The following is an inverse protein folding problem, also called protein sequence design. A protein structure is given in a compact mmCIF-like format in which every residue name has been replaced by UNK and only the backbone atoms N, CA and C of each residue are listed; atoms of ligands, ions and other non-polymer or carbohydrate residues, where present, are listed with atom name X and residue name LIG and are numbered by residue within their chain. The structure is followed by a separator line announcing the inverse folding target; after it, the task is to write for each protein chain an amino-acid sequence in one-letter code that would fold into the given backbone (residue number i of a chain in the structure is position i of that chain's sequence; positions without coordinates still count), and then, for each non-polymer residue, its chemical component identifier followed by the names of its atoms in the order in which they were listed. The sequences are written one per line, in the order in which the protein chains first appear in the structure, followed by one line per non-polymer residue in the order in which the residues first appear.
data_IF_871681203656
#
_entry.id   IF_871681203656
#
_cell.length_a   1.000
_cell.length_b   1.000
_cell.length_c   1.000
_cell.angle_alpha   90.00
_cell.angle_beta   90.00
_cell.angle_gamma   90.00
#
_symmetry.space_group_name_H-M   'P 1'
#
loop_
_entity.id
_entity.type
_entity.pdbx_description
1 polymer ?
#
# COMPACT_ATOMS: atom_id res chain seq x y z
N UNK A 1 12.87 -22.08 2.30
CA UNK A 1 13.71 -21.61 0.99
C UNK A 1 14.39 -20.95 1.25
N UNK A 2 15.15 -19.76 2.16
CA UNK A 2 16.52 -19.29 2.74
C UNK A 2 16.54 -18.04 2.56
N UNK A 3 17.81 -17.71 2.49
CA UNK A 3 18.49 -16.21 2.68
C UNK A 3 19.79 -16.00 2.69
N UNK A 4 20.23 -15.09 2.03
CA UNK A 4 21.63 -14.75 2.04
C UNK A 4 21.93 -13.14 1.91
N UNK A 5 22.95 -13.22 3.11
CA UNK A 5 23.67 -12.13 3.42
C UNK A 5 24.40 -11.51 2.76
N UNK A 6 24.62 -10.03 2.07
CA UNK A 6 25.48 -9.64 0.79
C UNK A 6 26.75 -8.72 1.56
N UNK A 7 27.29 -8.65 0.81
CA UNK A 7 28.72 -7.34 1.35
C UNK A 7 27.62 -5.97 1.53
N UNK A 8 28.61 -5.46 2.08
CA UNK A 8 27.90 -4.38 2.24
C UNK A 8 28.09 -3.00 1.00
N UNK A 9 29.01 -3.24 0.54
CA UNK A 9 29.27 -2.44 -1.00
C UNK A 9 28.40 -2.60 -1.73
N UNK A 10 27.82 -4.16 -1.88
CA UNK A 10 26.76 -4.15 -2.90
C UNK A 10 25.89 -3.73 -4.04
N UNK A 11 25.56 -2.54 -3.24
CA UNK A 11 24.36 -1.18 -3.53
C UNK A 11 25.37 0.17 -3.92
N UNK A 12 26.65 -0.08 -3.24
CA UNK A 12 27.18 1.38 -3.31
C UNK A 12 27.62 1.90 -4.81
N UNK A 13 27.92 1.36 -5.36
CA UNK A 13 27.76 1.80 -6.95
C UNK A 13 26.45 2.51 -7.61
N UNK A 14 25.06 2.21 -6.72
CA UNK A 14 23.48 2.50 -7.57
C UNK A 14 22.73 3.38 -6.56
N UNK A 15 22.85 2.47 -5.32
CA UNK A 15 22.62 3.86 -4.30
C UNK A 15 23.02 4.72 -3.28
N UNK A 16 24.60 4.57 -3.42
CA UNK A 16 25.51 5.16 -2.61
C UNK A 16 25.08 5.07 -0.62
N UNK A 17 24.90 3.59 -0.44
CA UNK A 17 24.41 3.49 1.12
C UNK A 17 25.25 1.90 0.96
N UNK A 18 26.02 2.23 2.10
CA UNK A 18 27.33 1.38 2.72
C UNK A 18 26.87 0.00 3.74
N UNK A 19 25.50 -0.28 3.39
CA UNK A 19 24.82 -0.94 4.39
C UNK A 19 24.71 -2.54 4.33
N UNK A 20 24.93 -3.22 5.02
CA UNK A 20 24.59 -4.62 5.05
C UNK A 20 23.32 -5.32 4.85
N UNK A 21 23.03 -5.59 3.66
CA UNK A 21 21.65 -6.33 3.01
C UNK A 21 21.56 -7.65 2.87
N UNK A 22 19.99 -8.19 2.98
CA UNK A 22 20.11 -9.49 3.21
C UNK A 22 18.90 -9.80 2.12
N UNK A 23 19.13 -10.88 1.31
CA UNK A 23 17.84 -11.00 0.35
C UNK A 23 17.37 -12.25 0.92
N UNK A 24 15.78 -12.03 0.96
CA UNK A 24 15.19 -13.52 2.20
C UNK A 24 14.09 -14.31 1.05
N UNK A 25 14.30 -15.41 0.56
CA UNK A 25 13.13 -16.23 0.08
C UNK A 25 11.87 -16.67 0.85
N UNK A 26 11.34 -16.59 0.65
CA UNK A 26 9.95 -17.15 1.58
C UNK A 26 8.72 -17.91 0.57
N UNK A 27 8.57 -19.31 1.56
CA UNK A 27 7.19 -19.73 0.87
C UNK A 27 6.42 -19.46 1.91
N UNK A 28 5.09 -19.67 1.48
CA UNK A 28 3.78 -19.86 2.63
C UNK A 28 3.85 -20.97 3.24
N UNK A 29 4.01 -21.48 5.34
CA UNK A 29 3.82 -22.44 5.54
C UNK A 29 2.49 -22.90 5.67
N UNK A 30 2.49 -24.77 5.48
CA UNK A 30 1.57 -24.87 6.00
C UNK A 30 1.21 -25.02 7.85
N UNK A 31 1.72 -24.40 8.32
CA UNK A 31 1.96 -24.52 10.23
C UNK A 31 2.44 -22.70 10.37
N UNK A 32 2.11 -22.16 11.37
CA UNK A 32 3.11 -21.44 12.09
C UNK A 32 4.25 -21.61 12.76
N UNK A 33 4.42 -22.82 13.23
CA UNK A 33 5.33 -23.76 14.48
C UNK A 33 6.70 -24.01 13.42
N UNK A 34 6.67 -24.17 12.32
CA UNK A 34 7.84 -24.60 11.05
C UNK A 34 8.66 -23.71 11.01
N UNK A 35 10.44 -24.27 11.49
CA UNK A 35 11.50 -23.26 10.60
C UNK A 35 11.64 -22.12 11.72
N UNK A 36 11.80 -21.96 12.83
CA UNK A 36 12.09 -21.06 13.57
C UNK A 36 13.17 -20.25 13.37
N UNK A 37 14.33 -20.85 12.93
CA UNK A 37 16.02 -20.35 13.66
C UNK A 37 16.24 -19.15 12.68
N UNK A 38 15.40 -18.81 11.76
CA UNK A 38 15.65 -17.32 11.29
C UNK A 38 14.97 -16.04 11.88
N UNK A 39 14.13 -16.56 13.03
CA UNK A 39 13.83 -15.70 14.13
C UNK A 39 14.47 -15.02 15.14
N UNK A 40 15.19 -16.48 15.43
CA UNK A 40 15.78 -16.83 16.77
C UNK A 40 17.32 -16.08 16.31
N UNK A 41 17.67 -15.33 17.47
CA UNK A 41 19.11 -14.52 17.54
C UNK A 41 19.89 -15.68 18.37
N UNK A 42 21.23 -16.03 17.83
CA UNK A 42 22.37 -16.54 18.69
C UNK A 42 23.28 -15.92 18.88
N UNK A 43 24.35 -15.80 20.01
CA UNK A 43 25.57 -15.05 20.23
C UNK A 43 26.69 -15.63 19.35
N UNK A 44 27.15 -14.31 18.30
CA UNK A 44 28.46 -15.03 17.61
C UNK A 44 29.40 -14.05 18.19
N UNK A 45 30.27 -15.37 18.54
CA UNK A 45 31.62 -14.84 19.80
C UNK A 45 32.66 -14.88 18.46
N UNK A 46 33.47 -13.35 18.40
CA UNK A 46 34.90 -13.42 17.49
C UNK A 46 36.45 -13.52 18.61
N UNK A 47 37.11 -13.42 18.70
CA UNK A 47 38.43 -13.74 18.65
C UNK A 47 38.80 -13.19 20.08
N UNK A 48 38.25 -12.76 20.43
CA UNK A 48 38.29 -11.51 21.64
C UNK A 48 37.30 -11.42 22.94
N UNK A 49 36.36 -12.86 22.78
CA UNK A 49 35.32 -13.44 23.66
C UNK A 49 34.27 -12.38 24.05
N UNK A 50 34.21 -11.44 23.55
CA UNK A 50 32.29 -10.77 23.35
C UNK A 50 31.60 -11.14 22.37
N UNK A 51 30.78 -11.21 22.91
CA UNK A 51 29.26 -12.09 22.84
C UNK A 51 28.48 -10.90 21.59
N UNK A 52 28.23 -11.01 20.06
CA UNK A 52 27.12 -10.26 19.36
C UNK A 52 26.16 -10.68 19.33
N UNK A 53 25.14 -10.45 18.88
CA UNK A 53 24.21 -11.18 18.53
C UNK A 53 23.93 -10.83 17.02
N UNK A 54 23.76 -12.42 16.01
CA UNK A 54 23.26 -12.41 14.74
C UNK A 54 22.07 -13.48 14.75
N UNK A 55 21.08 -13.14 13.96
CA UNK A 55 19.91 -14.67 13.21
C UNK A 55 21.02 -15.84 13.23
N UNK A 56 20.32 -16.92 13.89
CA UNK A 56 21.01 -17.79 14.19
C UNK A 56 21.24 -18.43 12.26
N UNK A 57 19.77 -18.34 11.48
CA UNK A 57 20.34 -18.53 10.51
C UNK A 57 21.70 -18.11 9.37
N UNK A 58 21.86 -16.96 9.95
CA UNK A 58 23.26 -16.27 9.19
C UNK A 58 24.73 -16.77 9.96
N UNK A 59 24.17 -18.14 11.34
CA UNK A 59 25.56 -19.01 11.48
C UNK A 59 25.90 -19.66 10.48
N UNK A 60 25.16 -20.10 9.77
CA UNK A 60 25.66 -21.35 8.63
C UNK A 60 26.56 -20.22 7.01
N UNK A 61 27.88 -20.36 7.09
CA UNK A 61 29.15 -19.44 6.11
C UNK A 61 28.24 -19.82 5.17
N UNK A 62 27.51 -20.54 4.36
CA UNK A 62 27.14 -20.98 3.15
C UNK A 62 26.05 -19.65 2.56
N UNK A 63 25.63 -19.07 3.54
CA UNK A 63 24.01 -18.39 3.82
C UNK A 63 24.76 -16.21 3.74
N UNK A 64 26.06 -16.56 3.82
CA UNK A 64 26.95 -15.28 3.28
C UNK A 64 28.18 -14.74 2.67
N UNK A 65 27.49 -14.05 1.74
CA UNK A 65 28.02 -13.75 0.40
C UNK A 65 29.62 -12.63 0.76
N UNK A 66 29.88 -12.65 1.76
CA UNK A 66 31.31 -12.09 2.14
C UNK A 66 31.99 -12.49 3.77
N UNK A 67 32.35 -11.67 4.59
CA UNK A 67 33.27 -11.82 5.26
C UNK A 67 32.60 -11.02 6.49
N UNK A 68 31.77 -11.72 7.40
CA UNK A 68 31.53 -11.04 9.06
C UNK A 68 32.76 -10.33 9.07
N UNK A 69 32.38 -9.17 9.74
CA UNK A 69 33.53 -8.10 10.53
C UNK A 69 32.98 -6.97 11.53
N UNK A 70 33.30 -6.80 12.87
CA UNK A 70 33.07 -6.59 13.74
C UNK A 70 33.86 -4.75 13.40
N UNK A 71 32.53 -3.47 13.17
CA UNK A 71 32.64 -2.90 13.52
C UNK A 71 32.48 -1.56 14.21
N UNK A 72 33.09 -0.74 14.63
CA UNK A 72 32.71 0.39 15.96
C UNK A 72 32.04 1.10 15.45
N UNK A 73 31.16 1.48 16.23
CA UNK A 73 29.94 2.80 15.98
C UNK A 73 30.42 4.07 16.75
N UNK A 74 29.58 5.48 15.99
CA UNK A 74 30.06 6.06 16.69
C UNK A 74 29.18 5.90 18.40
N UNK A 75 28.78 5.20 18.42
CA UNK A 75 27.86 5.06 19.69
C UNK A 75 28.96 4.23 21.16
N UNK A 76 30.48 4.01 20.76
CA UNK A 76 31.05 3.13 21.58
C UNK A 76 30.46 1.50 21.55
N UNK A 77 29.41 1.24 20.40
CA UNK A 77 29.23 0.08 20.30
C UNK A 77 29.66 -0.80 18.93
N UNK A 78 29.63 -1.65 19.05
CA UNK A 78 30.36 -2.38 17.58
C UNK A 78 28.87 -3.04 17.03
N UNK A 79 29.01 -3.15 15.56
CA UNK A 79 27.94 -3.76 14.71
C UNK A 79 29.02 -5.10 13.86
N UNK A 80 28.06 -5.88 13.81
CA UNK A 80 28.64 -6.96 12.32
C UNK A 80 27.90 -6.64 11.14
N UNK A 81 29.35 -6.32 10.15
CA UNK A 81 28.71 -6.15 9.02
C UNK A 81 29.40 -7.40 8.52
N UNK A 82 28.66 -7.43 7.20
CA UNK A 82 29.38 -8.35 5.90
C UNK A 82 30.33 -7.70 4.77
N UNK A 83 31.40 -7.41 4.81
CA UNK A 83 32.09 -7.30 3.96
C UNK A 83 32.74 -8.11 2.77
N UNK A 84 33.03 -7.52 1.54
CA UNK A 84 33.13 -8.11 0.41
C UNK A 84 34.36 -9.39 0.99
N UNK A 85 34.27 -10.63 0.35
CA UNK A 85 35.33 -11.70 0.58
C UNK A 85 36.70 -11.75 -0.52
N UNK A 86 37.63 -11.61 0.15
CA UNK A 86 38.49 -11.03 -1.11
C UNK A 86 39.14 -12.26 -1.69
N UNK A 87 38.65 -13.50 -1.50
CA UNK A 87 38.82 -14.66 -2.09
C UNK A 87 38.30 -15.36 -3.15
N UNK A 88 36.59 -14.60 -3.23
CA UNK A 88 35.68 -15.30 -4.03
C UNK A 88 34.80 -13.91 -4.37
N UNK A 89 34.49 -13.94 -5.84
CA UNK A 89 33.95 -12.78 -6.44
C UNK A 89 32.09 -12.94 -5.74
N UNK A 90 31.39 -12.07 -5.89
CA UNK A 90 30.21 -12.19 -4.88
C UNK A 90 29.02 -12.84 -6.05
N UNK A 91 29.26 -13.43 -7.53
CA UNK A 91 28.03 -13.74 -8.77
C UNK A 91 28.80 -15.16 -8.09
N UNK A 92 30.28 -15.40 -8.08
CA UNK A 92 30.12 -16.93 -7.69
C UNK A 92 29.42 -17.48 -6.45
N UNK A 93 29.67 -16.68 -5.71
CA UNK A 93 28.99 -17.23 -3.77
C UNK A 93 27.14 -16.84 -4.30
N UNK A 94 26.77 -15.84 -4.76
CA UNK A 94 25.51 -16.17 -5.18
C UNK A 94 25.32 -17.37 -6.42
N UNK A 95 25.73 -17.62 -7.20
CA UNK A 95 25.69 -19.01 -8.01
C UNK A 95 25.48 -20.14 -6.98
N UNK A 96 26.39 -20.30 -6.08
CA UNK A 96 26.61 -21.28 -4.95
C UNK A 96 25.31 -21.53 -4.30
N UNK A 97 24.89 -20.91 -3.63
CA UNK A 97 24.18 -20.33 -3.10
C UNK A 97 22.46 -20.65 -3.78
N UNK A 98 22.46 -20.03 -4.97
CA UNK A 98 21.25 -20.28 -6.05
C UNK A 98 21.10 -21.63 -6.27
N UNK A 99 21.91 -22.65 -6.01
CA UNK A 99 22.26 -23.98 -6.42
C UNK A 99 22.09 -24.85 -5.28
N UNK A 100 21.93 -24.46 -4.07
CA UNK A 100 21.59 -24.90 -2.53
C UNK A 100 20.03 -24.94 -2.39
N UNK A 101 19.58 -23.63 -3.15
CA UNK A 101 17.86 -23.66 -2.82
C UNK A 101 17.17 -24.90 -3.91
N UNK A 102 16.16 -25.26 -2.68
CA UNK A 102 15.10 -26.25 -2.85
C UNK A 102 15.02 -25.82 -4.46
N UNK A 103 14.44 -26.80 -5.68
CA UNK A 103 14.62 -26.55 -6.64
C UNK A 103 12.59 -26.76 -7.17
N UNK A 104 11.67 -26.32 -7.97
CA UNK A 104 10.68 -26.88 -8.53
C UNK A 104 9.66 -26.22 -7.09
N UNK A 105 10.04 -25.15 -6.56
CA UNK A 105 9.41 -24.62 -5.25
C UNK A 105 8.76 -23.63 -5.38
N UNK A 106 8.45 -23.02 -7.11
CA UNK A 106 7.72 -21.93 -7.36
C UNK A 106 6.90 -22.10 -8.55
N UNK A 107 5.71 -22.67 -8.70
CA UNK A 107 5.11 -22.63 -10.01
C UNK A 107 4.39 -21.65 -10.42
N UNK A 108 5.07 -20.75 -11.32
CA UNK A 108 4.54 -19.45 -11.62
C UNK A 108 2.98 -19.88 -12.53
N UNK A 109 2.54 -18.84 -11.21
CA UNK A 109 1.05 -18.70 -12.15
C UNK A 109 1.04 -17.61 -12.50
N UNK A 110 0.73 -17.52 -13.73
CA UNK A 110 0.08 -15.46 -14.26
C UNK A 110 -1.09 -15.28 -13.05
N UNK A 111 -0.20 -14.15 -12.55
CA UNK A 111 -1.04 -13.50 -11.35
C UNK A 111 -1.81 -12.91 -12.47
N UNK A 112 -3.01 -13.30 -12.74
CA UNK A 112 -3.66 -12.21 -13.45
C UNK A 112 -4.76 -11.68 -12.66
N UNK A 113 -4.38 -10.16 -12.60
CA UNK A 113 -4.66 -9.53 -12.01
C UNK A 113 -5.57 -8.64 -13.55
N UNK A 114 -6.94 -9.04 -13.86
CA UNK A 114 -7.62 -8.80 -14.51
C UNK A 114 -8.67 -7.38 -13.83
N UNK A 115 -7.61 -6.21 -14.27
CA UNK A 115 -8.06 -5.01 -14.96
C UNK A 115 -8.79 -5.11 -16.25
N UNK A 116 -10.06 -5.69 -16.57
CA UNK A 116 -10.12 -5.91 -17.69
C UNK A 116 -10.94 -4.85 -18.60
N UNK A 117 -10.59 -4.22 -20.06
CA UNK A 117 -10.82 -3.22 -20.48
C UNK A 117 -12.34 -3.52 -20.88
N UNK A 118 -13.14 -2.31 -21.08
CA UNK A 118 -14.38 -2.50 -21.98
C UNK A 118 -14.48 -1.79 -22.73
N UNK A 119 -14.95 -1.75 -23.67
CA UNK A 119 -15.64 -0.56 -24.69
C UNK A 119 -16.96 -0.59 -24.67
N UNK A 120 -17.41 0.56 -24.35
CA UNK A 120 -18.90 0.84 -23.97
C UNK A 120 -19.35 2.11 -25.72
N UNK A 121 -19.83 1.42 -26.09
CA UNK A 121 -20.53 2.49 -27.52
C UNK A 121 -21.31 3.41 -26.46
N UNK A 122 -20.91 4.91 -27.80
CA UNK A 122 -21.87 6.16 -27.64
C UNK A 122 -23.47 5.90 -27.79
N UNK A 123 -23.76 5.35 -29.02
CA UNK A 123 -25.12 4.83 -28.74
C UNK A 123 -25.93 4.22 -28.17
N UNK A 124 -25.32 3.42 -27.18
CA UNK A 124 -26.10 2.71 -26.49
C UNK A 124 -26.61 3.55 -25.63
N UNK A 125 -27.92 2.99 -25.36
CA UNK A 125 -28.94 3.57 -24.06
C UNK A 125 -28.28 4.12 -22.66
N UNK A 126 -27.16 3.16 -21.85
CA UNK A 126 -26.44 3.68 -21.19
C UNK A 126 -25.65 4.36 -20.81
N UNK A 127 -24.86 4.58 -22.03
CA UNK A 127 -24.03 5.76 -22.23
C UNK A 127 -24.91 7.00 -22.27
N UNK A 128 -26.00 6.69 -22.73
CA UNK A 128 -26.83 8.23 -23.28
C UNK A 128 -27.16 8.66 -22.42
N UNK A 129 -27.68 7.80 -21.50
CA UNK A 129 -28.20 8.34 -20.01
C UNK A 129 -27.13 8.93 -19.06
N UNK A 130 -25.90 8.68 -19.27
CA UNK A 130 -24.86 9.18 -18.29
C UNK A 130 -23.91 9.84 -19.00
N UNK A 131 -24.22 10.69 -20.41
CA UNK A 131 -23.29 11.22 -20.95
C UNK A 131 -23.45 12.46 -20.28
N UNK A 132 -23.42 13.31 -20.04
CA UNK A 132 -23.77 14.62 -19.59
C UNK A 132 -22.48 14.05 -17.72
N UNK A 133 -22.68 13.57 -17.15
CA UNK A 133 -21.73 13.06 -16.22
C UNK A 133 -20.80 12.62 -16.51
N UNK A 134 -21.06 11.55 -17.47
CA UNK A 134 -19.36 11.31 -17.86
C UNK A 134 -18.26 12.34 -18.34
N UNK A 135 -19.08 13.33 -18.88
CA UNK A 135 -18.46 14.87 -19.32
C UNK A 135 -17.58 15.27 -17.89
N UNK A 136 -18.58 15.58 -16.84
CA UNK A 136 -17.98 15.80 -15.76
C UNK A 136 -16.75 14.99 -15.63
N UNK A 137 -16.30 13.70 -15.41
CA UNK A 137 -15.24 12.85 -14.81
C UNK A 137 -14.09 12.40 -15.36
N UNK A 138 -13.42 13.34 -14.86
CA UNK A 138 -11.81 13.25 -15.46
C UNK A 138 -11.37 11.67 -15.47
N UNK A 139 -10.12 11.61 -16.41
CA UNK A 139 -9.99 10.38 -16.18
C UNK A 139 -8.80 9.89 -15.44
N UNK A 140 -9.29 8.64 -15.01
CA UNK A 140 -8.26 7.85 -13.55
C UNK A 140 -9.21 7.92 -12.63
N UNK A 141 -10.77 8.29 -12.58
CA UNK A 141 -11.40 8.61 -11.57
C UNK A 141 -12.75 7.33 -11.87
N UNK A 142 -13.39 7.10 -10.30
CA UNK A 142 -14.29 5.54 -10.87
C UNK A 142 -15.67 6.45 -10.99
N UNK A 143 -16.11 5.83 -11.79
CA UNK A 143 -18.25 5.99 -11.77
C UNK A 143 -18.92 4.83 -11.97
N UNK A 144 -20.11 4.83 -11.66
CA UNK A 144 -21.00 3.97 -11.62
C UNK A 144 -22.12 4.05 -12.89
N UNK A 145 -21.80 2.54 -13.39
CA UNK A 145 -22.81 2.50 -14.31
C UNK A 145 -23.77 1.02 -14.33
N UNK A 146 -25.09 1.26 -14.48
CA UNK A 146 -25.87 -0.42 -14.34
C UNK A 146 -25.32 -0.87 -12.70
N UNK A 147 -25.15 -0.18 -11.96
CA UNK A 147 -24.82 -0.99 -10.51
C UNK A 147 -23.34 -1.25 -10.30
N UNK A 148 -22.51 -1.10 -11.63
CA UNK A 148 -21.03 -1.77 -11.59
C UNK A 148 -20.14 -0.77 -11.69
N UNK A 149 -18.91 -0.46 -10.52
CA UNK A 149 -18.16 0.82 -11.04
C UNK A 149 -16.92 0.61 -11.82
N UNK A 150 -16.78 1.49 -12.68
CA UNK A 150 -15.56 1.51 -14.15
C UNK A 150 -14.49 2.59 -13.32
N UNK A 151 -13.84 2.73 -13.46
CA UNK A 151 -12.66 3.89 -13.95
C UNK A 151 -13.11 4.37 -15.66
N UNK A 152 -13.00 5.99 -15.97
CA UNK A 152 -12.46 6.56 -16.87
C UNK A 152 -11.24 6.66 -17.39
N UNK A 153 -10.97 6.17 -18.57
CA UNK A 153 -9.28 6.11 -18.92
C UNK A 153 -9.24 7.58 -20.20
N UNK A 154 -8.08 7.83 -21.13
CA UNK A 154 -8.15 8.95 -22.31
C UNK A 154 -8.62 8.64 -23.31
N UNK A 155 -8.76 7.42 -23.48
CA UNK A 155 -8.83 6.46 -24.76
C UNK A 155 -10.55 6.85 -24.82
N UNK A 156 -10.94 7.10 -26.20
CA UNK A 156 -12.28 7.72 -26.43
C UNK A 156 -12.31 7.32 -28.27
N UNK A 157 -12.99 7.06 -28.95
CA UNK A 157 -13.16 7.13 -29.87
C UNK A 157 -14.47 7.62 -30.56
N UNK A 158 -14.68 8.22 -31.64
CA UNK A 158 -15.96 8.74 -32.51
C UNK A 158 -17.24 7.55 -31.90
N UNK A 159 -16.62 6.15 -31.34
CA UNK A 159 -17.69 5.54 -31.27
C UNK A 159 -17.70 4.88 -29.73
N UNK A 160 -17.06 4.97 -29.82
CA UNK A 160 -16.72 4.07 -28.20
C UNK A 160 -16.43 4.92 -27.11
N UNK A 161 -16.39 5.05 -25.62
CA UNK A 161 -15.22 5.15 -24.67
C UNK A 161 -14.73 3.77 -24.12
N UNK A 162 -13.56 3.56 -23.87
CA UNK A 162 -12.69 2.72 -22.92
C UNK A 162 -12.42 3.36 -21.67
N UNK A 163 -13.15 2.55 -20.78
CA UNK A 163 -13.03 2.16 -19.20
C UNK A 163 -12.08 0.76 -18.87
N UNK A 164 -11.57 1.21 -17.54
CA UNK A 164 -11.32 -0.23 -17.28
C UNK A 164 -12.27 -0.57 -15.41
N UNK A 165 -12.35 -1.68 -15.79
CA UNK A 165 -12.98 -2.78 -14.73
C UNK A 165 -12.44 -2.66 -13.62
N UNK A 166 -12.46 -2.16 -12.49
CA UNK A 166 -11.54 -2.13 -11.12
C UNK A 166 -11.37 -3.51 -10.11
N UNK A 167 -10.55 -4.01 -9.81
CA UNK A 167 -10.59 -5.01 -9.58
C UNK A 167 -10.91 -4.41 -8.00
N UNK A 168 -11.87 -5.51 -7.67
CA UNK A 168 -12.96 -4.56 -6.06
C UNK A 168 -12.82 -5.79 -5.58
N UNK A 169 -12.15 -6.87 -4.38
CA UNK A 169 -12.27 -7.44 -3.70
C UNK A 169 -13.29 -8.29 -3.07
N UNK A 170 -14.79 -7.55 -2.63
CA UNK A 170 -15.83 -7.88 -2.09
C UNK A 170 -16.98 -6.92 -2.13
N UNK A 171 -18.19 -7.13 -1.87
CA UNK A 171 -19.23 -6.29 -1.48
C UNK A 171 -18.97 -5.38 -0.90
N UNK A 172 -18.44 -5.09 0.42
CA UNK A 172 -18.00 -4.16 1.21
C UNK A 172 -17.41 -2.87 0.52
N UNK A 173 -15.74 -3.23 -0.04
CA UNK A 173 -15.37 -2.35 -0.92
C UNK A 173 -16.44 -1.72 -1.77
N UNK A 174 -17.10 -2.63 -2.67
CA UNK A 174 -17.38 -1.45 -3.91
C UNK A 174 -19.01 -0.92 -3.12
N UNK A 175 -19.50 -1.27 -1.97
CA UNK A 175 -20.08 0.12 -1.00
C UNK A 175 -19.33 1.27 -0.78
N UNK A 176 -18.38 0.78 -0.28
CA UNK A 176 -17.16 1.90 0.13
C UNK A 176 -17.24 3.17 -1.02
N UNK A 177 -16.78 2.19 -1.95
CA UNK A 177 -16.07 3.13 -3.22
C UNK A 177 -17.35 3.84 -3.66
N UNK A 178 -18.66 3.34 -4.46
CA UNK A 178 -19.78 3.86 -4.41
C UNK A 178 -20.65 5.22 -3.84
N UNK A 179 -20.26 5.00 -2.40
CA UNK A 179 -20.55 6.22 -1.15
C UNK A 179 -19.16 7.54 -1.26
N UNK A 180 -17.99 7.04 -1.52
CA UNK A 180 -17.05 7.71 -1.91
C UNK A 180 -17.06 8.64 -3.28
N UNK A 181 -17.85 7.91 -4.06
CA UNK A 181 -17.86 8.56 -5.59
C UNK A 181 -18.67 9.73 -5.21
N UNK A 182 -20.32 9.41 -4.64
CA UNK A 182 -21.02 10.61 -4.21
C UNK A 182 -20.33 11.66 -3.38
N UNK A 183 -19.78 11.08 -2.52
CA UNK A 183 -18.95 12.19 -1.43
C UNK A 183 -18.17 12.90 -2.41
N UNK A 184 -17.34 12.51 -3.20
CA UNK A 184 -16.34 12.85 -4.21
C UNK A 184 -16.96 13.88 -5.42
N UNK A 185 -17.69 13.37 -5.98
CA UNK A 185 -18.71 14.19 -7.08
C UNK A 185 -19.52 15.70 -6.68
N UNK A 186 -19.93 15.50 -5.17
CA UNK A 186 -20.71 16.49 -4.52
C UNK A 186 -19.64 17.48 -4.28
N UNK A 187 -18.73 16.95 -3.64
CA UNK A 187 -17.11 17.74 -3.70
C UNK A 187 -16.63 18.82 -4.44
N UNK A 188 -16.26 18.16 -5.90
CA UNK A 188 -16.04 18.51 -7.20
C UNK A 188 -17.31 19.87 -7.37
N UNK A 189 -18.61 19.26 -7.73
CA UNK A 189 -19.58 20.22 -7.58
C UNK A 189 -19.85 21.66 -6.69
N UNK A 190 -19.13 21.34 -5.85
CA UNK A 190 -18.98 22.32 -4.61
C UNK A 190 -18.05 23.38 -5.15
N UNK A 191 -16.62 22.88 -5.41
CA UNK A 191 -15.17 23.67 -5.40
C UNK A 191 -15.91 24.56 -6.75
N UNK A 192 -16.10 23.77 -7.61
CA UNK A 192 -16.41 24.20 -9.06
C UNK A 192 -17.34 25.67 -8.96
N UNK A 193 -18.53 25.26 -8.02
CA UNK A 193 -19.32 26.79 -7.99
C UNK A 193 -18.79 27.66 -7.13
N UNK A 194 -18.27 27.40 -5.99
CA UNK A 194 -17.39 27.96 -5.70
C UNK A 194 -16.54 28.59 -6.39
N UNK A 195 -15.79 28.56 -6.83
CA UNK A 195 -15.13 29.26 -8.70
C UNK A 195 -15.90 30.00 -8.98
N UNK A 196 -16.71 29.81 -9.56
CA UNK A 196 -17.74 30.86 -10.77
C UNK A 196 -18.69 31.06 -10.60
N UNK A 197 -19.01 30.93 -8.75
CA UNK A 197 -20.19 32.15 -8.60
C UNK A 197 -19.58 32.93 -6.79
N UNK A 198 -20.26 33.70 -5.93
CA UNK A 198 -20.33 34.29 -5.15
C UNK A 198 -21.41 34.22 -4.27
N UNK A 199 -22.20 33.47 -4.94
CA UNK A 199 -23.64 33.40 -4.26
C UNK A 199 -24.25 32.52 -3.35
N UNK A 200 -24.13 33.01 -2.07
CA UNK A 200 -24.31 31.30 -0.91
C UNK A 200 -25.71 31.30 -1.41
N UNK A 201 -26.29 31.23 -1.50
CA UNK A 201 -27.89 30.62 -2.28
C UNK A 201 -27.83 29.20 -2.91
N UNK A 202 -27.30 28.83 -3.83
CA UNK A 202 -26.66 27.80 -4.44
C UNK A 202 -25.95 26.68 -3.38
N UNK A 203 -24.95 27.45 -2.48
CA UNK A 203 -23.83 26.65 -1.83
C UNK A 203 -24.64 25.48 -0.94
N UNK A 204 -25.58 26.39 -0.14
CA UNK A 204 -25.62 25.89 1.09
C UNK A 204 -26.65 24.59 0.93
N UNK A 205 -27.51 24.05 -0.14
CA UNK A 205 -27.81 22.98 -0.05
C UNK A 205 -26.84 21.90 -0.48
N UNK A 206 -25.94 22.02 -1.40
CA UNK A 206 -24.32 21.64 -1.77
C UNK A 206 -23.47 20.98 -0.28
N UNK A 207 -23.54 21.93 1.13
CA UNK A 207 -23.12 21.85 1.74
C UNK A 207 -23.56 20.90 2.80
N UNK A 208 -24.73 20.78 2.99
CA UNK A 208 -25.73 19.96 3.47
C UNK A 208 -25.48 18.69 2.69
N UNK A 209 -25.99 18.83 1.43
CA UNK A 209 -25.60 17.05 1.13
C UNK A 209 -24.37 16.44 1.79
N UNK A 210 -23.28 17.52 1.13
CA UNK A 210 -21.43 16.75 1.35
C UNK A 210 -21.79 16.91 2.88
N UNK A 211 -22.88 17.12 3.66
CA UNK A 211 -22.19 16.66 5.17
C UNK A 211 -23.25 15.95 5.13
N UNK A 212 -24.30 15.29 5.03
CA UNK A 212 -25.38 14.67 4.99
C UNK A 212 -24.11 12.99 4.37
N UNK A 213 -23.83 12.77 3.29
CA UNK A 213 -23.24 11.56 2.65
C UNK A 213 -21.46 11.33 3.64
N UNK A 214 -20.59 12.53 3.99
CA UNK A 214 -19.96 12.26 4.81
C UNK A 214 -20.71 11.33 6.20
N UNK A 215 -21.43 12.16 7.17
CA UNK A 215 -22.35 11.54 8.40
C UNK A 215 -22.57 10.32 7.99
N UNK A 216 -23.28 9.76 6.96
CA UNK A 216 -23.56 8.71 6.76
C UNK A 216 -22.87 7.63 6.66
N UNK A 217 -21.62 8.20 5.66
CA UNK A 217 -20.37 7.33 5.65
C UNK A 217 -19.27 6.82 6.57
N UNK A 218 -19.02 7.99 7.59
CA UNK A 218 -18.54 7.48 8.64
C UNK A 218 -19.24 6.92 9.72
N UNK A 219 -20.82 6.61 10.09
CA UNK A 219 -21.61 6.29 10.75
C UNK A 219 -21.85 4.60 9.94
N UNK A 220 -21.42 4.60 8.55
CA UNK A 220 -21.44 2.57 8.12
C UNK A 220 -19.98 2.37 8.05
N UNK A 221 -18.93 3.06 7.27
CA UNK A 221 -17.94 2.60 6.97
C UNK A 221 -16.62 3.10 7.83
N UNK A 222 -17.31 4.00 8.84
CA UNK A 222 -16.09 4.90 9.99
C UNK A 222 -15.42 5.62 8.84
N UNK A 223 -14.10 6.60 9.56
CA UNK A 223 -13.89 7.80 8.54
C UNK A 223 -13.11 7.36 7.46
N UNK A 224 -12.93 8.53 6.65
CA UNK A 224 -12.41 8.01 4.93
C UNK A 224 -10.95 8.01 5.19
N UNK A 225 -10.32 8.20 6.46
CA UNK A 225 -8.38 8.11 6.67
C UNK A 225 -8.28 7.09 7.03
N UNK A 226 -9.41 5.90 7.50
CA UNK A 226 -9.05 4.72 7.97
C UNK A 226 -8.59 3.79 7.05
N UNK A 227 -7.55 2.94 7.45
CA UNK A 227 -6.85 1.95 5.97
C UNK A 227 -7.69 1.08 5.33
N UNK A 228 -8.55 0.70 5.32
CA UNK A 228 -9.75 -0.21 4.44
C UNK A 228 -10.14 1.04 3.62
N UNK A 229 -10.24 2.35 4.27
CA UNK A 229 -11.26 3.51 2.94
C UNK A 229 -10.34 3.57 2.03
N UNK A 230 -9.22 3.85 2.48
CA UNK A 230 -8.11 4.76 1.86
C UNK A 230 -7.79 3.59 1.00
N UNK A 231 -7.64 2.70 1.18
CA UNK A 231 -7.13 1.33 0.51
C UNK A 231 -8.56 1.20 -0.42
N UNK A 232 -9.71 1.10 -0.47
CA UNK A 232 -10.50 0.93 -1.44
C UNK A 232 -10.52 1.97 -2.45
N UNK A 233 -10.61 2.69 -2.18
CA UNK A 233 -10.68 4.34 -3.15
C UNK A 233 -9.17 5.10 -3.22
N UNK A 234 -8.15 3.85 -3.18
CA UNK A 234 -6.26 4.60 -3.44
C UNK A 234 -6.44 4.98 -4.90
N UNK A 235 -7.57 4.29 -6.09
CA UNK A 235 -6.61 4.33 -7.33
C UNK A 235 -7.40 5.65 -8.05
N UNK A 236 -8.50 6.01 -7.69
CA UNK A 236 -9.31 6.85 -7.69
C UNK A 236 -8.72 8.44 -7.79
N UNK A 237 -8.21 9.23 -8.88
CA UNK A 237 -7.71 10.30 -8.78
C UNK A 237 -7.42 11.40 -7.73
N UNK A 238 -9.02 11.64 -7.79
CA UNK A 238 -9.30 12.66 -6.78
C UNK A 238 -9.31 12.36 -5.16
N UNK A 239 -8.97 10.92 -4.99
CA UNK A 239 -8.85 10.14 -3.72
C UNK A 239 -8.52 10.98 -2.43
N UNK A 240 -7.34 11.85 -3.08
CA UNK A 240 -6.43 12.58 -1.54
C UNK A 240 -7.69 13.54 -1.36
N UNK A 241 -8.03 14.08 -2.28
CA UNK A 241 -9.21 15.69 -2.21
C UNK A 241 -10.13 15.42 -1.02
N UNK A 242 -11.01 13.92 -1.28
CA UNK A 242 -11.71 13.49 -0.50
C UNK A 242 -10.97 13.43 1.34
N UNK A 243 -9.84 12.60 0.97
CA UNK A 243 -9.30 12.29 2.39
C UNK A 243 -9.13 13.92 3.96
N UNK A 244 -8.82 14.82 2.79
CA UNK A 244 -8.66 15.80 3.41
C UNK A 244 -9.57 16.83 3.88
N UNK A 245 -11.00 16.18 3.67
CA UNK A 245 -12.19 16.34 4.34
C UNK A 245 -12.11 16.27 5.75
N UNK A 246 -11.26 15.14 6.23
CA UNK A 246 -10.58 14.87 7.91
C UNK A 246 -9.65 15.66 8.24
N UNK A 247 -9.31 16.46 9.09
CA UNK A 247 -8.32 17.56 9.71
C UNK A 247 -8.02 16.42 10.60
N UNK A 248 -6.87 15.92 11.62
CA UNK A 248 -6.30 16.15 12.55
C UNK A 248 -6.71 14.38 12.78
N UNK A 249 -7.00 13.78 11.39
CA UNK A 249 -7.53 12.11 11.96
C UNK A 249 -6.91 11.15 13.24
N UNK A 250 -6.90 10.41 14.14
CA UNK A 250 -6.65 10.03 14.54
C UNK A 250 -6.95 8.45 14.65
N UNK A 251 -6.41 7.18 14.47
CA UNK A 251 -6.89 5.56 14.07
C UNK A 251 -7.37 5.35 15.46
N UNK A 252 -7.16 6.26 16.66
CA UNK A 252 -7.33 5.41 18.39
C UNK A 252 -6.36 4.29 18.38
N UNK A 253 -6.94 4.06 19.54
CA UNK A 253 -6.01 2.59 20.02
C UNK A 253 -7.54 1.42 20.34
N UNK A 254 -7.38 0.63 19.88
CA UNK A 254 -8.30 -0.49 19.90
C UNK A 254 -8.17 -1.03 21.16
N UNK A 255 -8.93 -1.97 22.17
CA UNK A 255 -9.13 -1.88 23.35
C UNK A 255 -7.88 -3.36 23.35
N UNK A 256 -7.57 -4.29 22.26
CA UNK A 256 -6.62 -5.20 22.16
C UNK A 256 -5.09 -5.07 22.38
N UNK A 257 -5.16 -3.75 21.42
CA UNK A 257 -3.62 -3.05 21.29
C UNK A 257 -3.56 -2.14 22.54
N UNK A 258 -4.35 -1.96 23.19
CA UNK A 258 -4.41 -1.17 24.44
C UNK A 258 -3.97 -1.93 25.67
N UNK A 259 -4.94 -3.21 25.88
CA UNK A 259 -4.02 -4.09 27.00
C UNK A 259 -2.82 -4.82 26.58
N UNK A 260 -2.27 -4.45 25.62
CA UNK A 260 -0.69 -5.42 25.05
C UNK A 260 0.03 -3.95 25.31
N UNK A 261 0.06 -3.38 25.67
CA UNK A 261 0.72 -1.93 25.30
C UNK A 261 0.70 -1.25 26.78
N UNK A 262 -0.21 -1.87 27.51
CA UNK A 262 -0.73 -1.18 29.30
C UNK A 262 -0.78 0.76 29.13
N UNK A 263 -2.05 0.69 27.61
CA UNK A 263 -2.49 2.01 27.25
C UNK A 263 -3.97 2.14 27.43
N UNK A 264 -4.74 3.46 27.89
CA UNK A 264 -5.78 3.75 27.75
C UNK A 264 -6.28 3.23 26.39
N UNK A 265 -7.58 2.51 26.04
CA UNK A 265 -7.84 2.71 24.60
C UNK A 265 -8.72 3.94 24.51
N UNK A 266 -8.54 4.29 22.71
CA UNK A 266 -9.23 5.81 22.11
C UNK A 266 -9.92 5.33 20.76
N UNK A 267 -10.55 5.81 21.22
CA UNK A 267 -11.81 5.66 19.72
C UNK A 267 -11.44 6.45 18.77
N UNK A 268 -11.56 6.12 17.40
CA UNK A 268 -11.00 6.72 15.92
C UNK A 268 -11.50 7.93 16.64
N UNK A 269 -10.92 8.92 15.71
CA UNK A 269 -11.35 10.31 15.77
C UNK A 269 -11.00 11.02 14.72
N UNK A 270 -11.92 12.27 13.64
CA UNK A 270 -11.60 13.06 12.97
C UNK A 270 -12.04 14.17 13.55
N UNK A 271 -12.11 15.33 12.36
CA UNK A 271 -12.57 16.49 12.53
C UNK A 271 -12.92 17.34 11.28
N UNK A 272 -14.09 17.68 11.41
CA UNK A 272 -14.55 17.85 9.28
C UNK A 272 -13.81 19.25 8.89
N UNK A 273 -13.21 19.32 7.67
CA UNK A 273 -12.67 20.46 6.96
C UNK A 273 -13.61 21.65 7.07
N UNK A 274 -13.45 22.68 6.75
CA UNK A 274 -13.98 23.68 6.39
C UNK A 274 -15.04 24.15 5.82
N UNK A 275 -14.82 23.15 4.50
CA UNK A 275 -15.69 23.03 3.65
C UNK A 275 -17.08 22.35 3.83
N UNK A 276 -16.93 22.14 5.08
CA UNK A 276 -18.59 21.98 5.38
C UNK A 276 -19.36 22.71 5.78
N UNK A 277 -18.83 24.35 6.49
CA UNK A 277 -19.48 24.98 7.00
C UNK A 277 -19.79 25.76 5.37
#
# INVERSE_FOLDING_TARGET
MGAIRLPNNTFKGRANTGVTTDIVFFKKGFNATINKDWIESKSYIQREGKAYNIKEYFLNPQHIAGDLELVATEYKDYKIICTPNKDKVLTLQLDAFIKSLPKDVYRYRETTYKQDMKLIPKDSLQYQHIKDYLATIESGNYFVLEDEIYQKTKLETQDNIQVVIPLIPNQKDKTRIVKMIAIRDTLNSLITLEKNSQEDQVLDPLRQKLNRLYDDFVKTEGYLNRDVNKKAFRYDRHSNKILALEKNYNKGISKSVAIKHGVAPMNPSAEKSDIFL
#
